data_IF_804447752185
#
_entry.id   IF_804447752185
#
_cell.length_a   1.000
_cell.length_b   1.000
_cell.length_c   1.000
_cell.angle_alpha   90.00
_cell.angle_beta   90.00
_cell.angle_gamma   90.00
#
_symmetry.space_group_name_H-M   'P 1'
#
loop_
_entity.id
_entity.type
_entity.pdbx_description
1 polymer ?
#
# COMPACT_ATOMS: atom_id res chain seq x y z
N UNK A 1 12.63 13.04 21.49
CA UNK A 1 13.21 12.13 20.85
C UNK A 1 14.84 12.62 20.39
N UNK A 2 15.79 12.57 20.61
CA UNK A 2 16.83 12.83 19.65
C UNK A 2 16.85 13.00 18.30
N UNK A 3 17.17 14.17 17.85
CA UNK A 3 16.49 14.44 16.01
C UNK A 3 17.73 14.06 15.65
N UNK A 4 17.62 13.43 14.04
CA UNK A 4 18.75 12.98 13.14
C UNK A 4 18.75 13.91 12.50
N UNK A 5 19.49 14.53 12.22
CA UNK A 5 20.46 15.58 11.22
C UNK A 5 20.70 15.36 9.98
N UNK A 6 19.73 15.51 9.02
CA UNK A 6 19.82 15.42 7.78
C UNK A 6 20.44 16.80 6.91
N UNK A 7 21.35 16.50 6.30
CA UNK A 7 22.10 18.25 5.72
C UNK A 7 22.51 17.05 4.32
N UNK A 8 21.99 18.31 3.32
CA UNK A 8 22.15 18.46 2.25
C UNK A 8 23.15 19.43 1.10
N UNK A 9 24.10 19.09 0.84
CA UNK A 9 24.83 19.74 -0.25
C UNK A 9 24.74 20.39 -1.52
N UNK A 10 23.73 19.97 -2.82
CA UNK A 10 23.21 20.29 -3.64
C UNK A 10 23.93 19.91 -4.90
N UNK A 11 25.09 19.22 -4.48
CA UNK A 11 26.14 19.10 -5.26
C UNK A 11 25.31 18.41 -6.92
N UNK A 12 26.36 18.74 -7.86
CA UNK A 12 25.62 18.79 -9.41
C UNK A 12 26.63 17.85 -9.78
N UNK A 13 26.29 16.45 -10.29
CA UNK A 13 27.51 15.61 -10.19
C UNK A 13 27.47 13.89 -10.78
N UNK A 14 26.74 13.16 -9.90
CA UNK A 14 26.32 12.02 -9.95
C UNK A 14 25.23 11.41 -10.77
N UNK A 15 25.31 10.72 -11.88
CA UNK A 15 23.94 9.99 -12.52
C UNK A 15 24.75 8.78 -12.41
N UNK A 16 23.65 7.63 -12.24
CA UNK A 16 23.72 5.96 -12.42
C UNK A 16 24.91 5.75 -13.00
N UNK A 17 26.27 6.20 -13.99
CA UNK A 17 27.14 6.29 -14.51
C UNK A 17 28.44 6.69 -14.20
N UNK A 18 28.26 8.13 -13.51
CA UNK A 18 29.31 8.61 -13.19
C UNK A 18 29.09 9.31 -11.91
N UNK A 19 30.47 8.63 -10.98
CA UNK A 19 30.67 8.44 -10.01
C UNK A 19 30.71 10.20 -9.10
N UNK A 20 30.44 11.20 -8.11
CA UNK A 20 30.99 11.79 -7.80
C UNK A 20 32.31 12.41 -8.37
N UNK A 21 32.73 12.77 -8.25
CA UNK A 21 34.19 13.82 -9.30
C UNK A 21 34.54 14.23 -7.62
N UNK A 22 36.42 14.22 -8.20
CA UNK A 22 37.15 14.95 -7.15
C UNK A 22 36.42 16.28 -6.40
N UNK A 23 36.36 17.21 -7.51
CA UNK A 23 35.71 18.69 -6.92
C UNK A 23 35.04 18.28 -5.86
N UNK A 24 33.76 17.43 -6.36
CA UNK A 24 32.66 17.57 -5.36
C UNK A 24 33.23 16.70 -4.16
N UNK A 25 33.76 15.72 -4.25
CA UNK A 25 34.15 15.03 -2.92
C UNK A 25 35.16 16.28 -1.85
N UNK A 26 35.75 17.13 -2.67
CA UNK A 26 36.44 18.02 -2.04
C UNK A 26 35.46 19.35 -1.03
N UNK A 27 34.69 19.73 -1.40
CA UNK A 27 33.33 20.30 -1.13
C UNK A 27 33.00 19.89 0.05
N UNK A 28 32.78 18.59 -0.31
CA UNK A 28 32.18 17.07 1.20
C UNK A 28 33.41 17.20 2.08
N UNK A 29 34.28 17.38 2.06
CA UNK A 29 35.49 17.05 2.72
C UNK A 29 35.24 18.49 3.80
N UNK A 30 35.41 19.43 2.82
CA UNK A 30 35.74 21.02 3.13
C UNK A 30 34.24 21.17 4.18
N UNK A 31 33.27 20.73 4.03
CA UNK A 31 32.09 21.06 4.82
C UNK A 31 32.40 20.00 5.88
N UNK A 32 32.80 18.84 6.14
CA UNK A 32 32.87 18.29 6.97
C UNK A 32 34.33 18.31 8.25
N UNK A 33 35.31 19.81 7.28
CA UNK A 33 35.79 20.37 8.13
C UNK A 33 35.17 21.66 8.86
N UNK A 34 34.31 22.26 8.37
CA UNK A 34 33.75 23.43 9.53
C UNK A 34 32.67 23.04 10.33
N UNK A 35 32.19 22.18 9.86
CA UNK A 35 31.14 21.79 10.39
C UNK A 35 31.17 20.39 11.30
N UNK A 36 31.92 19.33 11.43
CA UNK A 36 31.73 17.97 11.70
C UNK A 36 32.95 18.57 13.18
N UNK A 37 32.34 18.44 14.31
CA UNK A 37 33.70 18.25 15.76
C UNK A 37 34.81 17.17 15.58
N UNK A 38 35.59 17.62 16.01
CA UNK A 38 37.21 17.34 16.07
C UNK A 38 37.06 15.74 16.81
N UNK A 39 37.47 14.56 16.30
CA UNK A 39 37.33 13.60 16.37
C UNK A 39 35.77 12.51 16.75
N UNK A 40 34.96 13.25 15.82
CA UNK A 40 33.79 12.42 15.43
C UNK A 40 33.78 11.36 14.13
N UNK A 41 33.42 10.28 14.68
CA UNK A 41 33.52 9.36 13.37
C UNK A 41 32.42 9.24 12.33
N UNK A 42 33.13 8.66 10.99
CA UNK A 42 32.20 8.71 9.89
C UNK A 42 32.04 7.35 9.29
N UNK A 43 31.02 7.24 8.87
CA UNK A 43 30.61 6.09 7.61
C UNK A 43 30.39 6.71 6.16
N UNK A 44 31.14 6.54 5.42
CA UNK A 44 30.70 6.73 4.02
C UNK A 44 30.22 5.40 2.99
N UNK A 45 29.03 5.93 2.68
CA UNK A 45 28.02 5.09 1.98
C UNK A 45 28.40 5.77 0.58
N UNK A 46 28.32 5.30 -0.80
CA UNK A 46 28.09 5.40 -2.33
C UNK A 46 28.07 4.08 -3.30
N UNK A 47 27.30 4.56 -3.92
CA UNK A 47 27.52 3.70 -5.58
C UNK A 47 27.98 4.30 -6.83
N UNK A 48 28.41 3.78 -7.40
CA UNK A 48 29.22 3.76 -8.30
C UNK A 48 30.60 4.58 -8.77
N UNK A 49 31.42 3.81 -7.49
CA UNK A 49 32.68 4.13 -6.85
C UNK A 49 32.58 5.80 -6.23
N UNK A 50 31.71 6.53 -6.35
CA UNK A 50 31.37 7.66 -5.34
C UNK A 50 31.74 7.86 -4.01
N UNK A 51 31.57 6.68 -3.61
CA UNK A 51 31.92 6.19 -1.29
C UNK A 51 33.30 5.96 -2.13
N UNK A 52 34.20 5.71 -2.79
CA UNK A 52 35.64 5.48 -3.16
C UNK A 52 36.36 6.72 -3.26
N UNK A 53 35.78 7.52 -3.72
CA UNK A 53 36.46 8.84 -4.47
C UNK A 53 36.00 9.74 -2.91
N UNK A 54 34.98 9.53 -1.93
CA UNK A 54 35.16 10.71 -1.26
C UNK A 54 35.75 10.09 0.18
N UNK A 55 36.39 8.56 0.20
CA UNK A 55 37.17 7.97 1.10
C UNK A 55 38.47 8.57 1.00
N UNK A 56 38.50 8.71 -0.61
CA UNK A 56 40.17 9.23 -0.83
C UNK A 56 40.52 10.64 -0.49
N UNK A 57 39.40 11.20 -1.13
CA UNK A 57 39.43 12.84 -0.30
C UNK A 57 39.76 13.09 1.00
N UNK A 58 39.03 12.29 2.16
CA UNK A 58 38.55 12.02 3.65
C UNK A 58 39.99 11.82 3.90
N UNK A 59 40.89 10.64 3.19
CA UNK A 59 42.36 10.00 3.45
C UNK A 59 43.21 11.38 2.93
N UNK A 60 42.95 12.15 1.76
CA UNK A 60 44.15 13.14 1.76
C UNK A 60 44.43 14.71 2.58
N UNK A 61 43.03 14.50 3.61
CA UNK A 61 43.53 15.42 4.30
C UNK A 61 43.59 15.11 6.30
N UNK A 62 44.42 13.19 5.36
CA UNK A 62 44.60 12.88 7.20
C UNK A 62 43.53 12.71 7.78
N UNK A 63 42.27 12.38 7.90
CA UNK A 63 41.35 12.00 8.35
C UNK A 63 40.96 10.75 8.30
N UNK A 64 41.29 9.60 7.41
CA UNK A 64 41.38 8.65 6.93
C UNK A 64 40.78 7.66 8.92
N UNK A 65 41.67 7.72 10.20
CA UNK A 65 41.31 7.56 11.21
C UNK A 65 39.88 7.91 11.77
N UNK A 66 39.14 9.11 10.93
CA UNK A 66 37.97 9.54 11.65
C UNK A 66 36.78 8.29 10.99
N UNK A 67 37.42 7.84 9.27
CA UNK A 67 36.46 6.78 8.48
C UNK A 67 36.40 5.56 9.39
N UNK A 68 34.94 4.85 10.04
CA UNK A 68 35.14 3.46 10.88
C UNK A 68 34.33 2.96 9.64
N UNK A 69 33.87 3.13 8.77
CA UNK A 69 32.78 2.63 7.34
C UNK A 69 33.17 2.96 6.59
N UNK A 70 33.64 2.00 5.64
CA UNK A 70 33.60 2.58 3.72
C UNK A 70 32.39 1.19 3.11
N UNK A 71 31.15 1.76 2.17
CA UNK A 71 30.63 0.63 1.67
C UNK A 71 30.38 1.45 0.01
N UNK A 72 30.80 0.76 -0.72
CA UNK A 72 30.49 1.20 -2.26
C UNK A 72 29.26 0.19 -3.14
N UNK A 73 28.91 -0.05 -4.39
CA UNK A 73 28.30 -0.86 -4.96
C UNK A 73 28.92 -2.54 -4.39
N UNK A 74 30.33 -2.22 -4.88
CA UNK A 74 31.83 -3.40 -5.27
C UNK A 74 32.16 -3.85 -3.93
N UNK A 75 31.42 -3.46 -3.05
CA UNK A 75 32.06 -3.97 -1.31
C UNK A 75 31.43 -5.60 -1.34
N UNK A 76 32.33 -6.28 -0.86
CA UNK A 76 31.79 -7.81 -0.52
C UNK A 76 30.92 -7.76 0.69
N UNK A 77 31.22 -6.91 1.28
CA UNK A 77 29.23 -6.81 2.21
C UNK A 77 28.49 -5.88 1.48
N UNK A 78 28.08 -5.61 0.69
CA UNK A 78 27.37 -5.08 -0.28
C UNK A 78 25.73 -5.68 -0.72
N UNK A 79 24.52 -5.73 0.03
CA UNK A 79 23.79 -6.08 -0.32
C UNK A 79 23.12 -5.19 -2.03
N UNK A 80 23.87 -5.80 -2.84
CA UNK A 80 23.25 -4.79 -4.61
C UNK A 80 21.69 -5.41 -4.75
N UNK A 81 21.03 -6.25 -4.28
CA UNK A 81 19.57 -6.42 -4.15
C UNK A 81 18.93 -5.44 -3.19
N UNK A 82 19.25 -4.91 -1.73
CA UNK A 82 18.33 -4.07 -1.47
C UNK A 82 19.12 -2.40 -1.34
N UNK A 83 20.41 -2.69 -1.71
CA UNK A 83 21.49 -1.28 -2.26
C UNK A 83 21.35 -0.80 -0.46
N UNK A 84 22.08 -1.31 0.26
CA UNK A 84 22.60 -1.48 2.01
C UNK A 84 23.74 -2.35 1.94
N UNK A 85 24.19 -2.30 3.53
CA UNK A 85 25.54 -3.38 4.14
C UNK A 85 24.50 -4.30 4.24
N UNK A 86 24.61 -5.24 4.44
CA UNK A 86 24.54 -7.18 4.34
C UNK A 86 25.07 -6.79 6.47
N UNK A 87 26.03 -6.32 6.72
CA UNK A 87 26.11 -6.89 7.87
C UNK A 87 26.73 -5.34 8.48
N UNK A 88 26.16 -4.45 9.91
CA UNK A 88 26.80 -4.07 10.37
C UNK A 88 26.59 -2.45 10.16
N UNK A 89 26.01 -1.30 10.58
CA UNK A 89 26.14 -0.22 11.64
C UNK A 89 26.14 -0.34 12.87
N UNK A 90 25.71 -1.74 13.43
CA UNK A 90 25.60 -1.72 15.43
C UNK A 90 26.87 -1.17 16.20
N UNK A 91 28.15 -0.15 15.17
CA UNK A 91 29.16 0.07 16.41
C UNK A 91 28.09 1.30 16.74
N UNK A 92 28.14 1.26 18.55
CA UNK A 92 27.86 2.63 18.72
C UNK A 92 28.26 4.01 18.88
N UNK A 93 29.27 4.24 17.85
CA UNK A 93 30.14 5.16 17.88
C UNK A 93 30.08 6.10 16.84
N UNK A 94 30.03 5.65 15.44
CA UNK A 94 29.20 6.17 13.85
C UNK A 94 28.40 7.50 14.56
N UNK A 95 28.57 8.83 14.01
CA UNK A 95 27.75 9.87 14.82
C UNK A 95 27.32 10.50 13.11
N UNK A 96 28.02 10.21 12.15
CA UNK A 96 27.85 11.06 10.81
C UNK A 96 27.81 10.25 9.70
N UNK A 97 26.88 9.88 8.86
CA UNK A 97 27.09 8.73 7.41
C UNK A 97 27.05 9.91 6.78
N UNK A 98 28.01 9.84 5.56
CA UNK A 98 28.27 10.40 3.85
C UNK A 98 26.89 9.54 3.32
N UNK A 99 26.81 10.00 2.33
CA UNK A 99 25.54 9.49 1.41
C UNK A 99 25.88 9.78 -0.04
N UNK A 100 26.69 8.80 -0.63
CA UNK A 100 27.36 9.30 -1.91
C UNK A 100 26.31 8.34 -3.21
N UNK A 101 25.35 7.88 -2.84
CA UNK A 101 24.34 7.16 -3.99
C UNK A 101 24.01 8.23 -5.27
N UNK A 102 23.91 7.99 -6.18
CA UNK A 102 22.73 8.19 -7.09
C UNK A 102 21.58 8.85 -6.61
N UNK A 103 21.09 9.60 -7.07
CA UNK A 103 19.76 10.98 -6.41
C UNK A 103 18.92 10.07 -6.44
N UNK A 104 18.38 9.17 -7.01
CA UNK A 104 17.11 7.91 -6.90
C UNK A 104 17.66 6.94 -6.12
N UNK A 105 18.94 6.72 -5.41
CA UNK A 105 19.09 5.85 -4.59
C UNK A 105 19.26 6.48 -3.00
N UNK A 106 19.38 7.72 -3.07
CA UNK A 106 19.36 8.52 -2.03
C UNK A 106 18.11 8.24 -1.09
N UNK A 107 17.11 8.41 -1.36
CA UNK A 107 15.69 7.61 -0.51
C UNK A 107 16.29 6.98 0.54
N UNK A 108 16.11 5.46 -0.62
CA UNK A 108 16.37 4.44 -0.08
C UNK A 108 17.77 3.80 1.04
N UNK A 109 18.62 4.88 1.17
CA UNK A 109 19.85 4.57 1.85
C UNK A 109 20.02 5.48 2.87
N UNK A 110 19.12 6.79 3.13
CA UNK A 110 18.74 7.69 4.33
C UNK A 110 17.44 7.06 4.79
N UNK A 111 16.84 6.36 4.04
CA UNK A 111 15.75 5.47 4.69
C UNK A 111 16.65 4.42 5.88
N UNK A 112 17.49 3.48 5.81
CA UNK A 112 18.29 2.59 6.32
C UNK A 112 18.91 3.12 6.96
N UNK A 113 19.69 4.08 6.90
CA UNK A 113 20.27 5.11 7.88
C UNK A 113 19.40 5.32 8.69
N UNK A 114 18.12 5.88 8.89
CA UNK A 114 17.04 6.73 9.72
C UNK A 114 17.03 5.75 10.85
N UNK A 115 16.38 4.32 10.28
CA UNK A 115 16.11 3.35 10.84
C UNK A 115 17.26 2.06 11.78
N UNK A 116 17.57 1.84 10.77
CA UNK A 116 19.35 0.84 11.79
C UNK A 116 20.18 1.48 12.52
N UNK A 117 20.60 2.48 12.09
CA UNK A 117 21.52 3.52 12.81
C UNK A 117 20.36 4.71 13.87
N UNK A 118 20.22 3.33 15.02
CA UNK A 118 19.07 4.36 15.96
C UNK A 118 19.68 5.84 16.14
N UNK A 119 18.43 6.62 15.77
CA UNK A 119 18.78 7.88 16.43
C UNK A 119 19.01 8.98 16.42
N UNK A 120 21.11 9.01 16.86
CA UNK A 120 22.00 9.81 17.10
C UNK A 120 23.14 9.82 15.87
N UNK A 121 22.98 9.32 14.83
CA UNK A 121 23.70 9.96 13.56
C UNK A 121 23.11 10.73 12.50
N UNK A 122 24.05 12.26 12.52
CA UNK A 122 23.43 13.08 11.46
C UNK A 122 23.81 12.69 10.12
N UNK A 123 23.17 12.82 8.83
CA UNK A 123 23.40 12.18 7.51
C UNK A 123 23.96 13.21 6.51
N UNK A 124 24.78 13.08 6.06
CA UNK A 124 25.11 13.86 4.77
C UNK A 124 24.62 13.74 3.52
N UNK A 125 24.60 14.29 2.61
CA UNK A 125 23.69 14.24 1.70
C UNK A 125 24.22 14.99 0.23
N UNK A 126 25.55 14.78 -0.08
CA UNK A 126 25.93 15.56 -1.13
C UNK A 126 25.05 15.73 -2.44
N UNK A 127 24.46 15.15 -3.35
CA UNK A 127 23.92 15.41 -4.27
C UNK A 127 22.56 15.49 -4.06
N UNK A 128 21.64 17.08 -4.23
CA UNK A 128 20.52 17.54 -4.83
C UNK A 128 19.66 17.79 -5.48
N UNK A 129 18.70 18.22 -5.94
CA UNK A 129 18.34 18.89 -7.16
C UNK A 129 18.08 20.11 -6.91
N UNK A 130 17.75 20.74 -5.97
CA UNK A 130 17.50 21.96 -5.29
C UNK A 130 18.30 22.74 -4.14
N UNK A 131 19.28 22.25 -3.89
CA UNK A 131 20.61 22.90 -3.24
C UNK A 131 20.44 23.34 -1.67
N UNK A 132 18.53 22.97 -0.76
CA UNK A 132 18.53 23.39 0.14
C UNK A 132 17.45 22.20 0.87
N UNK A 133 17.96 21.88 1.93
CA UNK A 133 17.62 21.04 2.37
C UNK A 133 16.91 21.72 4.35
N UNK A 134 15.69 22.29 4.65
CA UNK A 134 15.50 22.38 6.09
C UNK A 134 16.04 21.21 6.77
N UNK A 135 16.60 21.25 8.24
CA UNK A 135 16.99 20.09 9.34
C UNK A 135 15.43 19.77 9.94
N UNK A 136 14.55 19.02 9.44
CA UNK A 136 13.21 18.30 9.56
C UNK A 136 13.02 16.46 9.53
N UNK A 137 12.79 16.34 10.16
CA UNK A 137 12.92 14.60 10.39
C UNK A 137 11.84 13.85 9.00
N UNK A 138 12.34 12.72 8.91
CA UNK A 138 11.71 11.87 8.03
C UNK A 138 10.69 11.61 8.77
N UNK A 139 9.40 12.07 8.52
CA UNK A 139 8.36 11.28 9.42
C UNK A 139 7.81 9.99 9.60
N UNK A 140 7.85 9.42 8.29
CA UNK A 140 7.35 7.92 8.50
C UNK A 140 8.09 7.39 7.17
N UNK A 141 8.85 6.35 7.34
CA UNK A 141 9.18 5.28 6.66
C UNK A 141 8.40 3.49 6.64
N UNK A 142 7.64 3.59 7.78
CA UNK A 142 7.13 2.11 7.46
C UNK A 142 6.22 2.29 6.03
N UNK A 143 6.47 0.83 5.70
CA UNK A 143 5.79 0.38 5.15
C UNK A 143 4.42 0.48 4.95
N UNK A 144 3.21 -0.07 4.21
CA UNK A 144 1.85 -0.23 4.43
C UNK A 144 0.81 -0.90 3.42
N UNK A 145 0.53 -1.41 3.50
CA UNK A 145 -0.66 -2.34 3.04
C UNK A 145 -1.98 -1.78 2.83
N UNK A 146 -2.11 -1.56 1.54
CA UNK A 146 -3.66 -1.27 1.33
C UNK A 146 -4.67 -2.09 0.71
N UNK A 147 -5.21 -2.56 1.46
CA UNK A 147 -6.59 -3.76 1.24
C UNK A 147 -8.00 -3.29 1.13
N UNK A 148 -8.03 -4.26 -0.28
CA UNK A 148 -9.57 -3.73 -0.84
C UNK A 148 -10.37 -4.96 -0.96
N UNK A 149 -11.06 -5.41 -0.23
CA UNK A 149 -11.74 -7.02 -1.16
C UNK A 149 -12.51 -6.56 -2.18
N UNK A 150 -13.19 -7.20 -3.36
CA UNK A 150 -13.99 -7.46 -4.36
C UNK A 150 -15.64 -6.87 -4.07
N UNK A 151 -15.53 -6.27 -4.77
CA UNK A 151 -16.78 -5.39 -4.38
C UNK A 151 -17.12 -4.11 -3.74
N UNK A 152 -15.80 -4.01 -3.31
CA UNK A 152 -15.30 -2.63 -1.85
C UNK A 152 -14.99 -1.59 -2.51
N UNK A 153 -15.09 -1.39 -4.46
CA UNK A 153 -15.25 -0.10 -5.01
C UNK A 153 -13.55 -0.11 -5.20
N UNK A 154 -12.96 -1.27 -5.36
CA UNK A 154 -11.22 -0.91 -5.37
C UNK A 154 -11.43 0.06 -6.37
N UNK A 155 -11.70 -0.20 -7.88
CA UNK A 155 -11.43 0.95 -8.88
C UNK A 155 -11.68 2.37 -8.80
N UNK A 156 -12.60 2.61 -7.86
CA UNK A 156 -12.66 3.89 -7.32
C UNK A 156 -11.39 4.86 -5.91
N UNK A 157 -11.26 3.41 -5.55
CA UNK A 157 -9.59 4.14 -4.55
C UNK A 157 -8.34 4.02 -5.52
N UNK A 158 -7.82 2.94 -5.94
CA UNK A 158 -6.80 2.42 -6.20
C UNK A 158 -6.13 3.31 -7.53
N UNK A 159 -6.73 3.72 -8.69
CA UNK A 159 -6.35 4.76 -9.09
C UNK A 159 -5.79 6.11 -8.74
N UNK A 160 -6.31 6.49 -7.39
CA UNK A 160 -5.93 7.67 -6.70
C UNK A 160 -4.76 7.17 -5.77
N UNK A 161 -4.89 6.10 -5.38
CA UNK A 161 -4.34 5.63 -4.20
C UNK A 161 -2.76 5.47 -4.67
N UNK A 162 -2.20 4.71 -5.66
CA UNK A 162 -1.09 4.48 -6.65
C UNK A 162 -0.95 5.19 -7.35
N UNK A 163 -1.67 6.52 -8.00
CA UNK A 163 -1.37 7.71 -8.61
C UNK A 163 -0.91 8.55 -7.66
N UNK A 164 -1.11 8.75 -5.93
CA UNK A 164 -0.24 9.33 -4.83
C UNK A 164 0.84 8.99 -4.35
N UNK A 165 0.87 7.41 -4.27
CA UNK A 165 2.15 6.97 -4.11
C UNK A 165 3.32 6.57 -4.63
N UNK A 166 2.90 6.92 -5.91
CA UNK A 166 4.03 7.06 -6.85
C UNK A 166 4.66 8.56 -6.71
N UNK A 167 3.27 9.57 -6.81
CA UNK A 167 4.24 10.89 -6.30
C UNK A 167 5.00 10.75 -5.23
N UNK A 168 4.72 10.29 -4.07
CA UNK A 168 5.66 9.60 -2.95
C UNK A 168 6.68 9.26 -2.91
N UNK A 169 6.85 9.08 -4.11
CA UNK A 169 8.02 8.12 -4.65
C UNK A 169 8.48 6.49 -4.00
N UNK A 170 7.22 6.13 -3.40
CA UNK A 170 6.55 4.86 -2.77
C UNK A 170 6.91 3.29 -3.86
N UNK A 171 7.45 2.39 -3.04
CA UNK A 171 7.62 1.22 -3.99
C UNK A 171 6.66 0.75 -3.89
N UNK A 172 6.19 0.36 -5.45
CA UNK A 172 4.74 -0.77 -5.36
C UNK A 172 5.71 -1.87 -5.30
N UNK A 173 5.08 -3.26 -4.51
CA UNK A 173 4.89 -4.77 -4.59
C UNK A 173 3.37 -5.46 -5.12
N UNK A 174 4.25 -5.58 -6.06
CA UNK A 174 2.60 -6.54 -6.70
C UNK A 174 2.63 -7.72 -5.52
N UNK A 175 1.48 -7.76 -4.92
CA UNK A 175 1.67 -9.52 -4.01
C UNK A 175 0.38 -10.18 -4.61
N UNK A 176 0.23 -10.10 -5.72
CA UNK A 176 -0.75 -11.13 -6.53
C UNK A 176 -1.60 -11.20 -5.87
N UNK A 177 -2.59 -11.84 -6.83
CA UNK A 177 -3.79 -12.77 -6.31
C UNK A 177 -4.05 -13.94 -5.98
N UNK A 178 -3.95 -14.30 -4.55
CA UNK A 178 -4.03 -16.20 -4.54
C UNK A 178 -5.22 -17.03 -4.99
N UNK A 179 -6.02 -16.09 -5.07
CA UNK A 179 -7.08 -16.81 -5.63
C UNK A 179 -7.60 -16.96 -7.01
N UNK A 180 -6.41 -16.45 -7.85
CA UNK A 180 -6.07 -16.50 -9.44
C UNK A 180 -5.08 -17.80 -9.63
N UNK A 181 -4.39 -18.21 -8.62
CA UNK A 181 -3.63 -19.32 -8.66
C UNK A 181 -4.68 -20.78 -9.41
N UNK A 182 -4.68 -20.70 -10.71
CA UNK A 182 -5.55 -21.80 -11.11
C UNK A 182 -4.70 -23.46 -10.85
N UNK A 183 -3.00 -23.22 -10.30
CA UNK A 183 -2.63 -24.44 -9.57
C UNK A 183 -2.92 -24.95 -8.38
N UNK A 184 -3.27 -23.65 -7.41
CA UNK A 184 -3.68 -24.04 -6.18
C UNK A 184 -5.01 -23.83 -6.13
N UNK A 185 -5.73 -23.83 -6.66
CA UNK A 185 -7.46 -24.02 -6.90
C UNK A 185 -7.67 -25.56 -7.07
N UNK A 186 -6.80 -25.95 -8.44
CA UNK A 186 -6.81 -27.26 -9.37
C UNK A 186 -5.96 -28.74 -8.36
N UNK A 187 -4.97 -27.77 -7.32
CA UNK A 187 -4.26 -29.02 -5.99
C UNK A 187 -5.64 -29.39 -4.91
N UNK A 188 -6.49 -27.65 -4.72
CA UNK A 188 -7.46 -28.35 -4.09
C UNK A 188 -8.66 -29.56 -4.07
N UNK A 189 -8.56 -29.23 -5.19
CA UNK A 189 -9.89 -29.80 -6.25
C UNK A 189 -9.21 -31.71 -6.12
N UNK A 190 -7.86 -31.69 -6.33
CA UNK A 190 -7.28 -33.19 -6.26
C UNK A 190 -7.05 -33.97 -5.20
N UNK A 191 -7.44 -32.78 -4.61
CA UNK A 191 -7.03 -33.68 -2.82
C UNK A 191 -8.18 -33.49 -2.03
N UNK A 192 -9.50 -33.06 -3.03
CA UNK A 192 -10.82 -32.69 -2.26
C UNK A 192 -10.87 -32.14 -1.17
N UNK A 193 -9.84 -31.26 -1.04
CA UNK A 193 -9.67 -30.07 0.34
C UNK A 193 -10.76 -28.97 -0.19
N UNK A 194 -11.56 -28.47 0.44
CA UNK A 194 -12.01 -27.05 0.53
C UNK A 194 -11.29 -25.61 0.86
N UNK A 195 -10.94 -24.77 -0.49
CA UNK A 195 -10.23 -23.44 0.27
C UNK A 195 -10.82 -22.81 1.53
N UNK A 196 -9.90 -22.52 2.22
CA UNK A 196 -9.99 -22.11 3.62
C UNK A 196 -9.39 -21.18 3.95
N UNK A 197 -9.45 -20.06 4.30
CA UNK A 197 -9.04 -18.45 4.44
C UNK A 197 -7.40 -18.99 5.24
N UNK A 198 -7.03 -20.03 6.11
CA UNK A 198 -5.64 -19.98 6.52
C UNK A 198 -4.55 -20.13 5.98
N UNK A 199 -4.70 -20.83 4.74
CA UNK A 199 -3.38 -20.45 3.58
C UNK A 199 -3.38 -18.79 2.77
N UNK A 200 -4.54 -18.49 2.65
CA UNK A 200 -4.41 -16.88 2.05
C UNK A 200 -3.87 -15.75 2.98
N UNK A 201 -4.52 -16.04 4.39
CA UNK A 201 -3.51 -14.76 5.40
C UNK A 201 -2.47 -15.30 5.31
N UNK A 202 -1.64 -16.93 5.55
CA UNK A 202 -0.01 -17.27 5.88
C UNK A 202 0.42 -16.32 4.09
N UNK A 203 -0.12 -16.83 3.05
CA UNK A 203 0.39 -16.11 1.98
C UNK A 203 0.92 -14.74 1.75
N UNK A 204 -0.19 -13.62 2.31
CA UNK A 204 -0.27 -12.32 2.62
C UNK A 204 0.94 -11.91 3.38
N UNK A 205 0.46 -12.35 5.21
CA UNK A 205 0.99 -12.25 6.35
C UNK A 205 2.70 -12.29 5.55
N UNK A 206 3.18 -13.87 5.35
CA UNK A 206 4.90 -13.93 4.87
C UNK A 206 5.42 -12.67 3.49
N UNK A 207 4.14 -12.40 2.89
CA UNK A 207 4.63 -11.65 1.57
C UNK A 207 5.32 -9.85 2.20
N UNK A 208 3.98 -9.75 3.52
CA UNK A 208 4.20 -8.21 4.13
C UNK A 208 5.31 -8.36 5.02
N UNK A 209 5.90 -8.92 5.60
CA UNK A 209 6.53 -9.50 6.56
C UNK A 209 7.87 -9.23 6.32
N UNK A 210 7.93 -9.17 4.90
CA UNK A 210 9.64 -8.95 3.86
C UNK A 210 9.14 -7.33 3.60
N UNK A 211 8.10 -6.82 3.40
CA UNK A 211 8.07 -5.56 2.73
C UNK A 211 9.51 -4.79 4.10
N UNK A 212 9.98 -4.10 2.80
CA UNK A 212 11.46 -3.05 3.21
C UNK A 212 10.49 -1.31 2.93
N UNK A 213 11.30 -0.75 4.17
CA UNK A 213 10.43 0.71 4.52
C UNK A 213 10.09 1.04 2.85
N UNK A 214 8.56 2.26 2.75
CA UNK A 214 8.80 2.80 1.89
C UNK A 214 8.32 1.83 0.51
N UNK A 215 7.97 0.25 0.70
CA UNK A 215 7.43 -0.61 0.04
C UNK A 215 5.73 -0.39 0.11
N UNK A 216 4.78 -0.15 -0.85
CA UNK A 216 3.71 -0.69 -0.46
C UNK A 216 2.65 -2.13 -1.20
N UNK A 217 2.41 -2.52 -0.46
CA UNK A 217 1.29 -3.57 -1.60
C UNK A 217 0.01 -3.15 -1.91
N UNK A 218 -0.95 -3.77 -2.46
CA UNK A 218 -2.69 -3.88 -2.60
C UNK A 218 -2.71 -4.99 -2.83
N UNK A 219 -3.83 -5.51 -1.82
CA UNK A 219 -4.46 -6.71 -1.52
C UNK A 219 -5.97 -6.69 -1.96
N UNK A 220 -5.88 -7.64 -2.95
CA UNK A 220 -8.03 -7.62 -3.15
C UNK A 220 -8.56 -8.83 -2.87
N UNK A 221 -7.68 -9.76 -2.11
CA UNK A 221 -8.42 -10.98 -1.39
C UNK A 221 -8.93 -10.90 -0.28
N UNK A 222 -10.27 -11.46 0.12
CA UNK A 222 -10.58 -11.73 1.18
C UNK A 222 -9.77 -12.78 2.04
N UNK A 223 -8.88 -12.00 3.25
CA UNK A 223 -8.34 -13.35 3.89
C UNK A 223 -8.12 -12.75 5.68
N UNK A 224 -8.09 -13.44 6.73
CA UNK A 224 -8.01 -12.89 8.22
C UNK A 224 -7.27 -11.51 8.51
N UNK A 225 -7.87 -10.39 8.68
CA UNK A 225 -7.18 -8.96 8.78
C UNK A 225 -6.45 -9.44 10.32
N UNK A 226 -6.85 -10.34 10.80
CA UNK A 226 -5.68 -10.70 12.40
C UNK A 226 -4.72 -11.71 11.99
N UNK A 227 -4.47 -11.88 11.18
CA UNK A 227 -2.87 -12.33 10.79
C UNK A 227 -1.97 -11.28 10.31
N UNK A 228 -2.13 -9.84 10.45
CA UNK A 228 -1.74 -8.39 10.29
C UNK A 228 -1.61 -7.47 11.35
N UNK A 229 -2.30 -8.42 12.37
CA UNK A 229 -2.47 -7.78 14.19
C UNK A 229 -0.92 -7.88 14.69
N UNK A 230 0.09 -8.57 14.64
CA UNK A 230 1.49 -8.56 15.29
C UNK A 230 2.37 -7.68 14.29
N UNK A 231 1.84 -7.04 13.43
CA UNK A 231 2.53 -6.21 12.07
C UNK A 231 2.83 -4.72 12.58
N UNK A 232 3.53 -4.60 13.81
CA UNK A 232 2.91 -2.72 14.47
C UNK A 232 3.63 -2.08 13.75
N UNK A 233 4.42 -2.35 12.59
CA UNK A 233 5.96 -1.36 12.09
C UNK A 233 5.18 -1.59 10.32
N UNK A 234 4.07 -2.74 10.15
CA UNK A 234 3.33 -2.02 8.75
C UNK A 234 2.07 -1.74 8.95
N UNK A 235 1.84 0.02 8.75
CA UNK A 235 0.41 0.30 8.68
C UNK A 235 -0.34 -0.33 7.37
N UNK A 236 -1.47 -0.22 7.61
CA UNK A 236 -2.63 -1.30 7.00
C UNK A 236 -3.53 -0.17 6.93
N UNK A 237 -3.71 0.38 5.52
CA UNK A 237 -4.91 0.98 4.92
C UNK A 237 -6.29 -0.06 4.35
N UNK A 238 -7.70 -0.14 5.18
CA UNK A 238 -8.52 -1.26 4.85
C UNK A 238 -9.45 -0.37 4.15
N UNK A 239 -9.42 -0.63 2.79
CA UNK A 239 -10.94 -0.15 2.33
C UNK A 239 -11.96 -0.35 2.46
N UNK A 240 -12.85 0.23 3.84
CA UNK A 240 -14.13 -0.63 4.26
C UNK A 240 -15.30 0.37 2.93
N UNK A 241 -16.60 -0.28 3.12
CA UNK A 241 -17.85 -0.20 2.71
C UNK A 241 -18.66 -0.65 3.41
N UNK A 242 -19.90 -0.41 3.48
CA UNK A 242 -21.20 -1.13 4.04
C UNK A 242 -21.34 -2.66 3.33
N UNK A 243 -21.17 -3.29 4.32
CA UNK A 243 -21.59 -4.98 4.22
C UNK A 243 -22.55 -5.24 3.05
N UNK A 244 -23.42 -4.46 3.47
CA UNK A 244 -25.00 -4.76 2.90
C UNK A 244 -24.73 -4.23 1.31
N UNK A 245 -24.39 -3.27 1.09
CA UNK A 245 -23.63 -3.01 -0.47
C UNK A 245 -22.93 -3.61 -1.29
N UNK A 246 -22.02 -4.50 -0.55
CA UNK A 246 -20.57 -5.24 -0.67
C UNK A 246 -21.21 -6.48 -1.28
N UNK A 247 -22.15 -6.84 -0.51
CA UNK A 247 -23.09 -8.62 -0.90
C UNK A 247 -23.98 -8.18 -1.82
N UNK A 248 -24.74 -6.77 -2.39
CA UNK A 248 -25.72 -6.95 -3.24
C UNK A 248 -24.93 -5.85 -4.06
N UNK A 249 -23.45 -5.88 -4.27
CA UNK A 249 -22.66 -5.66 -5.32
C UNK A 249 -22.17 -6.73 -6.25
N UNK A 250 -21.82 -7.87 -5.04
CA UNK A 250 -21.46 -9.34 -5.03
C UNK A 250 -22.60 -10.28 -6.12
N UNK A 251 -23.46 -10.04 -5.20
CA UNK A 251 -24.78 -10.83 -6.20
C UNK A 251 -24.96 -10.10 -8.00
N UNK A 252 -24.88 -8.95 -7.86
CA UNK A 252 -24.97 -8.43 -9.41
C UNK A 252 -23.64 -8.87 -9.94
N UNK A 253 -22.79 -8.95 -9.31
CA UNK A 253 -21.17 -9.64 -10.06
C UNK A 253 -21.02 -10.70 -10.11
N UNK A 254 -22.19 -11.75 -9.65
CA UNK A 254 -22.29 -13.42 -9.88
C UNK A 254 -23.40 -13.54 -10.83
N UNK A 255 -24.39 -13.04 -10.39
CA UNK A 255 -25.73 -13.04 -11.61
C UNK A 255 -26.76 -11.99 -12.41
N UNK A 256 -25.10 -10.77 -12.84
CA UNK A 256 -25.39 -10.13 -13.92
C UNK A 256 -25.05 -10.55 -15.03
N UNK A 257 -24.00 -11.37 -14.75
CA UNK A 257 -23.19 -11.99 -15.93
C UNK A 257 -23.36 -13.53 -16.16
N UNK A 258 -24.16 -13.43 -17.44
CA UNK A 258 -24.43 -15.23 -18.01
C UNK A 258 -23.65 -14.38 -19.50
N UNK A 259 -22.58 -14.30 -20.11
CA UNK A 259 -22.45 -15.14 -21.29
C UNK A 259 -21.88 -17.26 -20.97
N UNK A 260 -23.26 -17.76 -21.95
CA UNK A 260 -23.08 -18.91 -21.80
C UNK A 260 -22.28 -20.02 -20.92
N UNK A 261 -21.94 -20.42 -19.90
CA UNK A 261 -21.66 -21.48 -19.55
C UNK A 261 -22.16 -22.59 -20.29
N UNK A 262 -21.18 -24.02 -21.10
CA UNK A 262 -21.36 -24.79 -21.93
C UNK A 262 -22.28 -26.00 -21.12
N UNK A 263 -22.01 -26.25 -19.88
CA UNK A 263 -21.78 -27.30 -19.22
C UNK A 263 -23.12 -26.99 -17.87
N UNK A 264 -23.92 -26.80 -17.61
CA UNK A 264 -24.89 -26.39 -16.80
C UNK A 264 -25.19 -26.82 -15.33
N UNK A 265 -24.31 -26.44 -15.06
CA UNK A 265 -23.83 -26.13 -13.19
C UNK A 265 -24.26 -24.82 -13.57
N UNK A 266 -24.87 -24.14 -12.45
CA UNK A 266 -25.22 -23.16 -11.68
C UNK A 266 -24.75 -21.61 -12.83
N UNK A 267 -25.52 -20.84 -13.35
CA UNK A 267 -25.83 -20.06 -13.31
C UNK A 267 -26.78 -19.67 -14.69
N UNK A 268 -27.87 -19.40 -13.31
CA UNK A 268 -29.25 -18.53 -14.75
C UNK A 268 -29.78 -17.21 -14.77
N UNK A 269 -30.04 -16.51 -15.74
CA UNK A 269 -30.56 -15.05 -15.54
C UNK A 269 -30.52 -14.34 -14.16
N UNK A 270 -30.89 -13.13 -14.40
CA UNK A 270 -31.43 -12.64 -12.97
C UNK A 270 -32.65 -13.22 -12.77
N UNK A 271 -33.00 -13.97 -12.45
CA UNK A 271 -34.08 -14.42 -12.03
C UNK A 271 -34.54 -13.16 -10.58
N UNK A 272 -35.94 -12.42 -10.47
CA UNK A 272 -36.28 -11.97 -9.44
C UNK A 272 -37.14 -12.84 -8.54
N UNK A 273 -37.25 -14.17 -8.89
CA UNK A 273 -37.69 -15.58 -8.12
C UNK A 273 -36.93 -15.67 -7.18
N UNK A 274 -35.93 -16.06 -7.69
CA UNK A 274 -34.53 -16.57 -6.83
C UNK A 274 -33.79 -15.48 -5.98
N UNK A 275 -33.96 -14.01 -6.34
CA UNK A 275 -33.55 -13.46 -5.69
C UNK A 275 -33.17 -12.90 -4.42
N UNK A 276 -34.27 -13.80 -3.72
CA UNK A 276 -34.16 -13.90 -2.32
C UNK A 276 -32.91 -14.51 -1.81
N UNK A 277 -33.42 -15.91 -2.28
CA UNK A 277 -32.31 -17.11 -1.79
C UNK A 277 -30.72 -17.01 -1.84
N UNK A 278 -30.47 -16.17 -3.45
CA UNK A 278 -29.42 -15.92 -3.32
C UNK A 278 -28.65 -15.26 -2.88
N UNK A 279 -29.70 -13.89 -2.29
CA UNK A 279 -29.45 -13.25 -1.44
C UNK A 279 -28.71 -13.97 -0.01
N UNK A 280 -29.49 -14.62 0.66
CA UNK A 280 -29.37 -15.34 1.30
C UNK A 280 -28.14 -16.06 1.41
N UNK A 281 -28.15 -17.32 0.30
CA UNK A 281 -26.74 -18.13 0.27
C UNK A 281 -25.37 -17.00 -0.13
N UNK A 282 -25.57 -15.90 -0.59
CA UNK A 282 -24.42 -15.07 0.25
C UNK A 282 -23.91 -14.39 1.59
N UNK A 283 -24.80 -14.21 2.27
CA UNK A 283 -25.10 -14.40 3.29
C UNK A 283 -24.15 -15.26 3.94
N UNK A 284 -24.54 -16.46 3.87
CA UNK A 284 -23.61 -17.53 4.18
C UNK A 284 -22.34 -18.25 3.80
N UNK A 285 -21.70 -17.64 2.82
CA UNK A 285 -21.05 -17.50 2.21
C UNK A 285 -20.76 -18.85 1.86
N UNK A 286 -19.31 -19.31 1.05
CA UNK A 286 -19.19 -20.78 0.39
C UNK A 286 -18.65 -20.31 -1.58
N UNK A 287 -18.25 -21.36 -2.13
CA UNK A 287 -17.57 -21.24 -2.94
C UNK A 287 -18.25 -20.83 -4.41
N UNK A 288 -17.83 -19.74 -5.24
CA UNK A 288 -18.93 -19.56 -6.00
C UNK A 288 -18.17 -19.55 -7.08
N UNK A 289 -18.39 -20.53 -8.49
CA UNK A 289 -17.88 -20.24 -9.97
C UNK A 289 -18.73 -19.01 -10.51
N UNK A 290 -17.92 -18.70 -11.22
CA UNK A 290 -17.90 -16.94 -11.51
C UNK A 290 -18.24 -17.38 -13.46
N UNK A 291 -16.58 -18.07 -13.91
CA UNK A 291 -16.59 -18.82 -14.95
C UNK A 291 -16.00 -19.83 -15.31
N UNK A 292 -16.09 -20.77 -16.30
CA UNK A 292 -15.01 -22.15 -16.19
C UNK A 292 -13.71 -22.02 -15.52
N UNK A 293 -13.03 -21.23 -15.29
CA UNK A 293 -11.81 -21.25 -14.54
C UNK A 293 -11.63 -20.40 -13.40
N UNK A 294 -12.43 -19.57 -12.88
CA UNK A 294 -12.48 -18.95 -11.62
C UNK A 294 -13.94 -18.68 -10.82
N UNK A 295 -13.32 -19.74 -9.85
CA UNK A 295 -13.78 -20.02 -8.35
C UNK A 295 -13.58 -18.90 -7.50
N UNK A 296 -14.36 -18.02 -6.79
CA UNK A 296 -14.29 -16.93 -5.69
C UNK A 296 -14.75 -17.75 -3.67
N UNK A 297 -13.38 -17.36 -3.38
CA UNK A 297 -14.36 -17.96 -2.16
C UNK A 297 -15.00 -16.73 -1.19
N UNK A 298 -16.03 -16.80 -0.77
CA UNK A 298 -16.72 -15.83 -0.17
C UNK A 298 -17.02 -16.21 0.95
N UNK A 299 -16.78 -15.27 1.95
CA UNK A 299 -16.57 -15.52 3.17
C UNK A 299 -18.26 -15.05 3.75
N UNK A 300 -18.69 -16.01 5.03
CA UNK A 300 -19.66 -15.38 5.74
C UNK A 300 -19.87 -13.77 5.69
N UNK A 301 -20.54 -13.62 5.97
CA UNK A 301 -21.64 -12.22 6.76
C UNK A 301 -20.61 -11.94 8.20
N UNK A 302 -20.88 -13.10 8.78
CA UNK A 302 -20.42 -12.76 10.13
C UNK A 302 -18.76 -13.08 10.09
N UNK A 303 -18.15 -13.77 9.29
CA UNK A 303 -16.23 -13.58 9.19
C UNK A 303 -16.53 -12.34 8.70
N UNK A 304 -16.99 -12.02 7.63
CA UNK A 304 -16.70 -10.54 6.87
C UNK A 304 -16.94 -9.70 7.84
N UNK A 305 -17.97 -9.44 8.66
CA UNK A 305 -18.27 -7.82 9.83
C UNK A 305 -17.14 -8.28 11.06
N UNK A 306 -17.02 -9.62 11.45
CA UNK A 306 -15.98 -9.69 12.23
C UNK A 306 -14.39 -9.60 11.55
N UNK A 307 -13.77 -9.34 10.65
CA UNK A 307 -13.11 -9.01 10.21
C UNK A 307 -12.78 -7.49 9.90
N UNK A 308 -13.90 -6.57 9.34
CA UNK A 308 -13.84 -5.51 9.63
C UNK A 308 -13.99 -4.95 11.05
N UNK A 309 -14.29 -5.67 11.70
CA UNK A 309 -13.98 -4.97 13.21
C UNK A 309 -12.61 -5.30 13.65
N UNK A 310 -11.45 -5.96 13.29
CA UNK A 310 -10.65 -6.47 13.34
C UNK A 310 -9.83 -4.68 13.65
N UNK A 311 -10.20 -4.18 12.71
CA UNK A 311 -9.08 -2.85 11.89
C UNK A 311 -9.40 -1.79 13.13
N UNK A 312 -10.38 -1.67 13.92
CA UNK A 312 -10.57 -1.03 14.88
C UNK A 312 -9.87 -1.27 16.09
N UNK A 313 -9.36 -2.45 16.23
CA UNK A 313 -8.28 -2.73 17.31
C UNK A 313 -7.11 -2.59 17.67
N UNK A 314 -6.81 -1.97 16.22
CA UNK A 314 -5.19 -2.26 16.36
C UNK A 314 -4.87 -0.90 15.63
N UNK A 315 -3.78 0.04 16.13
CA UNK A 315 -3.20 1.46 16.05
C UNK A 315 -2.93 1.81 14.65
N UNK A 316 -2.08 0.69 14.32
CA UNK A 316 -1.82 0.83 13.27
C UNK A 316 -1.95 0.60 11.54
N UNK A 317 -3.55 -0.06 11.99
CA UNK A 317 -4.42 -0.17 10.89
C UNK A 317 -5.45 0.82 10.81
N UNK A 318 -6.19 1.16 9.85
CA UNK A 318 -7.51 2.33 9.77
C UNK A 318 -8.05 2.27 8.10
N UNK A 319 -9.40 2.52 8.36
CA UNK A 319 -10.67 2.28 7.68
C UNK A 319 -10.45 3.48 6.65
N UNK A 320 -9.94 3.26 5.57
CA UNK A 320 -10.48 4.76 4.54
C UNK A 320 -12.41 4.18 3.86
N UNK A 321 -13.39 4.92 4.33
CA UNK A 321 -14.71 4.35 3.94
C UNK A 321 -14.86 4.71 2.53
N UNK A 322 -15.35 3.68 2.16
CA UNK A 322 -15.86 4.06 0.40
C UNK A 322 -16.65 5.36 0.46
N UNK A 323 -17.92 5.65 1.86
CA UNK A 323 -18.96 6.02 2.10
C UNK A 323 -18.31 7.82 2.32
N UNK A 324 -17.02 7.67 3.02
CA UNK A 324 -16.42 9.13 3.04
C UNK A 324 -15.59 9.47 1.51
N UNK A 325 -14.93 8.86 1.08
CA UNK A 325 -14.75 8.97 -0.27
C UNK A 325 -15.62 9.47 -1.26
N UNK A 326 -16.96 9.01 -1.30
CA UNK A 326 -18.30 9.47 -1.90
C UNK A 326 -18.67 10.84 -1.23
N UNK A 327 -18.47 11.24 -0.05
CA UNK A 327 -19.18 12.85 0.29
C UNK A 327 -18.36 13.76 0.06
N UNK A 328 -17.09 13.63 0.62
CA UNK A 328 -15.87 14.56 0.34
C UNK A 328 -14.43 13.81 0.05
N UNK A 329 -14.45 13.33 -1.22
CA UNK A 329 -12.69 12.13 -1.20
C UNK A 329 -11.76 13.66 -1.22
N UNK A 330 -11.98 14.36 -1.01
CA UNK A 330 -11.03 15.31 -1.10
C UNK A 330 -10.25 15.10 0.55
N UNK A 331 -11.18 15.71 1.66
CA UNK A 331 -11.02 15.02 3.13
C UNK A 331 -10.34 13.87 3.66
N UNK A 332 -11.36 12.77 2.84
CA UNK A 332 -11.13 11.42 3.24
C UNK A 332 -9.50 10.99 2.74
N UNK A 333 -8.78 11.82 1.64
CA UNK A 333 -7.57 11.57 1.17
C UNK A 333 -6.43 11.96 2.15
N UNK A 334 -6.82 13.34 2.34
CA UNK A 334 -5.81 14.27 3.49
C UNK A 334 -5.92 13.51 4.54
N UNK A 335 -7.20 13.28 5.26
CA UNK A 335 -7.26 12.27 6.12
C UNK A 335 -6.39 10.99 6.59
N UNK A 336 -6.27 10.33 5.05
CA UNK A 336 -5.45 9.58 5.32
C UNK A 336 -4.04 9.32 5.07
N UNK A 337 -3.75 10.47 4.28
CA UNK A 337 -1.95 11.42 4.01
C UNK A 337 -1.88 11.77 5.52
N UNK A 338 -2.57 12.12 6.18
CA UNK A 338 -1.90 13.10 7.20
C UNK A 338 -1.59 11.52 8.21
N UNK A 339 -2.50 10.99 8.29
CA UNK A 339 -2.27 9.29 8.72
C UNK A 339 -1.02 8.69 8.95
N UNK A 340 -0.99 8.70 7.71
CA UNK A 340 0.43 7.91 7.04
C UNK A 340 1.15 8.79 7.14
N UNK A 341 1.48 10.18 7.39
CA UNK A 341 2.38 11.26 7.64
C UNK A 341 2.60 11.36 6.12
N UNK A 342 2.14 11.57 5.55
CA UNK A 342 2.86 11.50 4.38
C UNK A 342 2.52 13.36 3.72
N UNK A 343 1.69 13.98 3.89
CA UNK A 343 1.70 15.21 4.17
C UNK A 343 3.22 16.18 4.83
N UNK A 344 3.01 15.07 5.81
CA UNK A 344 5.17 15.31 6.14
C UNK A 344 6.18 15.32 5.38
N UNK A 345 5.89 14.46 4.19
CA UNK A 345 7.17 14.44 3.73
C UNK A 345 7.46 15.45 2.86
N UNK A 346 9.16 15.53 3.19
CA UNK A 346 10.09 16.59 2.91
C UNK A 346 10.47 16.56 1.30
N UNK A 347 10.34 15.37 0.80
CA UNK A 347 10.82 15.06 -0.66
C UNK A 347 9.97 15.57 -1.55
N UNK A 348 8.66 15.15 -1.27
CA UNK A 348 7.69 15.11 -2.12
C UNK A 348 6.10 15.92 -1.32
N UNK A 349 6.04 16.75 -1.87
CA UNK A 349 4.94 17.79 -1.83
C UNK A 349 3.99 17.69 -3.32
N UNK A 350 2.56 16.87 -2.29
CA UNK A 350 1.37 17.05 -2.92
C UNK A 350 0.75 18.19 -3.46
N UNK A 351 -0.03 19.26 -4.23
CA UNK A 351 -0.60 20.39 -3.87
C UNK A 351 -2.04 19.25 -4.07
N UNK A 352 -3.29 20.11 -4.02
CA UNK A 352 -4.32 19.71 -3.75
C UNK A 352 -4.73 19.89 -5.11
N UNK A 353 -4.36 20.81 -6.01
CA UNK A 353 -4.69 20.60 -7.90
C UNK A 353 -3.94 18.98 -8.07
N UNK A 354 -2.88 18.39 -7.41
CA UNK A 354 -2.45 17.23 -8.10
C UNK A 354 -3.03 15.52 -7.30
N UNK A 355 -3.56 16.22 -6.46
CA UNK A 355 -4.61 15.22 -5.43
C UNK A 355 -6.28 15.02 -6.48
N UNK A 356 -6.75 16.71 -6.28
CA UNK A 356 -7.99 16.44 -7.45
C UNK A 356 -7.95 15.51 -8.92
N UNK A 357 -6.52 15.73 -9.53
CA UNK A 357 -6.46 15.07 -10.63
C UNK A 357 -6.01 13.51 -10.61
N UNK A 358 -5.65 13.05 -9.24
CA UNK A 358 -5.31 11.79 -8.78
C UNK A 358 -6.62 10.75 -8.81
N UNK A 359 -7.68 11.81 -7.65
CA UNK A 359 -8.90 11.93 -7.41
C UNK A 359 -9.93 11.20 -8.77
N UNK A 360 -9.57 12.14 -9.85
CA UNK A 360 -10.40 11.98 -10.67
C UNK A 360 -10.33 10.66 -11.68
N UNK A 361 -9.15 10.45 -11.48
CA UNK A 361 -8.27 9.12 -12.02
C UNK A 361 -9.84 7.80 -11.15
N UNK A 362 -10.19 8.19 -10.28
CA UNK A 362 -10.61 6.83 -9.70
C UNK A 362 -12.27 7.07 -10.17
N UNK A 363 -13.03 8.79 -10.66
CA UNK A 363 -14.11 8.74 -10.90
C UNK A 363 -14.86 7.97 -11.28
N UNK A 364 -16.30 7.59 -11.46
CA UNK A 364 -17.23 6.79 -11.96
C UNK A 364 -16.94 7.26 -13.65
N UNK A 365 -16.90 8.46 -13.83
CA UNK A 365 -17.00 9.03 -15.68
C UNK A 365 -15.59 8.37 -15.86
N UNK A 366 -14.60 8.49 -15.13
CA UNK A 366 -13.12 8.38 -15.49
C UNK A 366 -13.12 6.77 -15.89
N UNK A 367 -13.60 6.08 -15.19
CA UNK A 367 -13.45 4.69 -14.90
C UNK A 367 -13.88 3.97 -15.92
N UNK A 368 -15.43 4.92 -16.53
CA UNK A 368 -16.31 3.97 -17.33
C UNK A 368 -15.98 4.84 -18.79
N UNK A 369 -14.57 5.48 -18.70
CA UNK A 369 -14.39 6.31 -20.00
C UNK A 369 -15.21 7.24 -20.92
N UNK A 370 -15.91 7.82 -19.32
CA UNK A 370 -17.15 8.78 -19.87
C UNK A 370 -18.35 8.33 -20.41
N UNK A 371 -18.73 6.78 -20.58
CA UNK A 371 -19.96 6.28 -20.88
C UNK A 371 -21.03 6.40 -19.87
N UNK A 372 -20.73 6.64 -18.55
CA UNK A 372 -21.87 6.69 -17.58
C UNK A 372 -21.58 7.39 -16.67
N UNK A 373 -22.67 8.02 -16.04
CA UNK A 373 -22.67 9.23 -14.76
C UNK A 373 -22.90 8.17 -13.67
N UNK A 374 -22.74 8.95 -12.78
CA UNK A 374 -22.94 7.97 -11.09
C UNK A 374 -24.37 7.95 -11.12
N UNK A 375 -25.21 6.95 -11.09
CA UNK A 375 -26.66 6.70 -10.79
C UNK A 375 -26.54 6.01 -11.60
N UNK A 376 -26.74 5.82 -12.90
CA UNK A 376 -27.41 5.09 -14.03
C UNK A 376 -27.58 3.87 -13.70
N UNK A 377 -28.20 2.82 -13.10
CA UNK A 377 -28.59 1.70 -13.17
C UNK A 377 -28.42 1.37 -14.62
N UNK A 378 -27.35 0.24 -14.68
CA UNK A 378 -26.88 -0.80 -16.34
C UNK A 378 -26.45 -2.09 -15.18
N UNK A 379 -26.85 -3.24 -16.22
CA UNK A 379 -26.59 -4.55 -15.62
C UNK A 379 -25.02 -4.73 -16.65
N UNK A 380 -24.60 -4.08 -17.20
CA UNK A 380 -23.24 -3.95 -18.04
C UNK A 380 -22.63 -2.52 -18.60
N UNK A 381 -21.76 -2.50 -17.87
CA UNK A 381 -21.23 -0.66 -18.41
C UNK A 381 -19.78 -1.58 -19.32
N UNK A 382 -19.60 -1.36 -20.82
CA UNK A 382 -18.49 -1.14 -21.74
C UNK A 382 -17.80 -0.17 -21.87
N UNK A 383 -16.65 0.24 -21.57
CA UNK A 383 -15.92 1.26 -21.56
C UNK A 383 -15.79 0.90 -23.59
N UNK A 384 -15.05 2.39 -23.57
CA UNK A 384 -15.24 2.69 -25.41
C UNK A 384 -14.50 1.90 -25.96
N UNK A 385 -13.34 1.17 -25.33
CA UNK A 385 -12.89 0.02 -26.52
C UNK A 385 -13.36 -1.40 -26.37
N UNK A 386 -14.26 -1.45 -25.76
CA UNK A 386 -15.19 -2.94 -25.62
C UNK A 386 -15.34 -3.88 -24.58
N UNK A 387 -14.56 -3.56 -23.78
CA UNK A 387 -14.21 -4.02 -22.53
C UNK A 387 -14.86 -3.72 -21.61
N UNK A 388 -15.96 -4.62 -20.54
CA UNK A 388 -16.65 -4.78 -19.58
C UNK A 388 -16.35 -4.10 -18.35
N UNK A 389 -16.26 -3.30 -17.44
CA UNK A 389 -16.19 -2.75 -16.08
C UNK A 389 -17.32 -3.43 -15.53
N UNK A 390 -16.85 -3.54 -13.93
CA UNK A 390 -17.48 -4.35 -13.12
C UNK A 390 -18.25 -3.00 -12.50
N UNK A 391 -18.42 -1.54 -12.53
CA UNK A 391 -18.80 -0.48 -12.12
C UNK A 391 -20.66 -0.47 -12.65
N UNK A 392 -21.47 -0.94 -11.82
CA UNK A 392 -22.62 -0.75 -11.91
C UNK A 392 -23.35 0.65 -11.53
N UNK A 393 -23.14 0.97 -10.51
CA UNK A 393 -24.19 2.22 -10.33
C UNK A 393 -22.95 3.34 -9.60
N UNK A 394 -22.23 2.76 -8.40
CA UNK A 394 -21.37 3.54 -7.53
C UNK A 394 -22.26 4.49 -6.54
N UNK A 395 -23.32 3.90 -6.32
CA UNK A 395 -23.66 4.54 -5.04
C UNK A 395 -23.79 3.81 -3.66
N UNK A 396 -23.58 4.40 -2.38
CA UNK A 396 -23.94 4.06 -1.10
C UNK A 396 -25.67 3.45 -0.98
N UNK A 397 -25.82 2.83 -0.31
CA UNK A 397 -27.14 2.49 -0.13
C UNK A 397 -28.16 2.10 -0.74
N UNK A 398 -27.53 1.59 -1.85
CA UNK A 398 -28.26 0.31 -2.67
C UNK A 398 -29.04 -0.90 -2.19
N UNK A 399 -28.08 -1.49 -1.29
CA UNK A 399 -29.07 -2.71 -0.84
C UNK A 399 -30.34 -2.25 -0.58
N UNK A 400 -30.96 -1.34 0.17
CA UNK A 400 -32.23 -0.66 0.30
C UNK A 400 -32.92 -1.29 -0.86
N UNK A 401 -33.04 -1.42 -1.98
CA UNK A 401 -33.65 -1.91 -3.33
C UNK A 401 -33.44 -3.05 -3.29
N UNK A 402 -32.42 -3.99 -2.69
CA UNK A 402 -32.43 -5.52 -3.09
C UNK A 402 -32.96 -6.28 -1.82
N UNK A 403 -32.41 -5.91 -0.75
CA UNK A 403 -32.69 -6.63 0.35
C UNK A 403 -34.30 -6.58 0.65
N UNK A 404 -34.86 -7.70 0.77
CA UNK A 404 -36.05 -8.49 1.23
C UNK A 404 -36.32 -8.27 2.90
N UNK A 405 -37.26 -8.52 3.29
CA UNK A 405 -37.72 -8.72 5.01
C UNK A 405 -36.61 -9.57 5.43
N UNK A 406 -36.84 -10.80 5.26
CA UNK A 406 -36.06 -12.10 5.26
C UNK A 406 -34.59 -11.75 4.94
N UNK A 407 -33.95 -11.70 4.65
CA UNK A 407 -32.50 -11.02 4.20
C UNK A 407 -32.26 -10.19 5.47
N UNK A 408 -32.60 -8.94 5.62
CA UNK A 408 -32.56 -8.17 6.46
C UNK A 408 -32.07 -8.91 7.72
N UNK A 409 -33.28 -9.57 8.26
CA UNK A 409 -33.69 -10.28 9.65
C UNK A 409 -32.41 -11.54 9.92
N UNK A 410 -32.40 -12.23 8.74
CA UNK A 410 -30.99 -12.97 9.00
C UNK A 410 -29.42 -12.01 9.06
N UNK A 411 -29.57 -11.51 7.74
CA UNK A 411 -28.48 -10.19 7.96
C UNK A 411 -27.96 -9.60 9.75
N UNK A 412 -29.24 -9.49 10.53
CA UNK A 412 -29.12 -8.85 11.78
C UNK A 412 -28.75 -10.32 12.53
N UNK A 413 -29.62 -11.59 12.06
CA UNK A 413 -28.90 -12.72 12.99
C UNK A 413 -27.88 -12.98 13.48
N UNK A 414 -26.95 -12.57 11.86
CA UNK A 414 -25.79 -13.43 12.00
C UNK A 414 -24.41 -12.75 12.29
N UNK A 415 -25.03 -10.81 12.26
CA UNK A 415 -23.83 -9.97 12.32
C UNK A 415 -24.15 -9.46 13.90
N UNK A 416 -25.32 -9.36 14.75
CA UNK A 416 -25.54 -8.89 15.71
C UNK A 416 -25.64 -7.29 15.55
N UNK A 417 -24.58 -6.92 16.36
CA UNK A 417 -24.32 -5.23 16.49
C UNK A 417 -23.38 -4.78 15.52
N UNK A 418 -22.93 -5.79 14.80
CA UNK A 418 -21.68 -5.31 14.32
C UNK A 418 -21.32 -3.92 13.22
N UNK A 419 -22.79 -3.60 12.49
CA UNK A 419 -23.23 -2.57 11.74
C UNK A 419 -23.37 -1.38 12.60
N UNK A 420 -23.60 -1.01 13.97
CA UNK A 420 -23.48 -0.36 14.65
C UNK A 420 -22.22 -0.29 15.44
N UNK A 421 -21.65 -1.04 15.22
CA UNK A 421 -19.84 -1.03 15.70
C UNK A 421 -19.47 -0.64 14.64
N UNK A 422 -19.07 -1.00 13.28
CA UNK A 422 -18.97 0.07 12.70
C UNK A 422 -19.25 1.13 12.30
N UNK A 423 -20.05 1.57 12.80
CA UNK A 423 -20.62 3.20 12.78
C UNK A 423 -21.54 3.35 11.56
N UNK A 424 -22.08 2.30 10.99
CA UNK A 424 -23.20 2.60 9.84
C UNK A 424 -25.02 2.57 10.10
N UNK A 425 -24.91 2.40 11.55
CA UNK A 425 -26.30 1.83 12.42
C UNK A 425 -25.90 2.49 13.71
N UNK A 426 -27.30 3.02 14.02
CA UNK A 426 -27.74 3.41 15.45
C UNK A 426 -28.05 2.58 16.30
N UNK A 427 -28.79 1.37 15.83
CA UNK A 427 -29.34 0.41 16.84
C UNK A 427 -29.72 -0.65 15.99
N UNK A 428 -30.70 -1.72 16.47
CA UNK A 428 -30.81 -2.99 15.80
C UNK A 428 -32.31 -2.58 14.43
N UNK A 429 -32.92 -1.48 14.81
CA UNK A 429 -34.36 -1.32 14.28
C UNK A 429 -34.00 -0.47 12.54
N UNK A 430 -33.32 -0.85 12.17
CA UNK A 430 -32.65 -0.09 10.51
C UNK A 430 -33.21 -1.30 9.72
#
# INVERSE_FOLDING_TARGET
MNECNVIGLGLNGADEKTPINTESAEIIVQYIEENLPAGRKIAVYGASRSGDVVLEAIKQKGWGNRVTAHYDFHHPKFDQFNAHPKSMIHDNDVRFVIVCNPAHHYQRVVRFISTDLKKTCGIILPLHKTGNWLTKQIDNPSPFVFISFSCFGSKRVFPTIRKMFDQYGRIYKDLGMFVYNVRHIANLERRGEEPSEGPVGEFYSSHIKYFDFYEYGVVHDMFPLKTLADFDDVQVVFHLRDPRDVITCYYHRLYGNLSVVPDGHFLGKQDEALKEERLLAILEGGAFQHVANYCNVWPSVTNMVNNLLTVQKYPHMRYLRFEDVHADAMKAYKDLFAWLRLDKDIFTHVSDEELEKAIHLGSFEHVTGGARKRGENHNQVFMKNGLQTSCRKGEPGDWKNHFSHAVKERFKEMTGDGLIRLGYEKDMDW
#
